data_IF_833177999139
#
_entry.id   IF_833177999139
#
_cell.length_a   1.000
_cell.length_b   1.000
_cell.length_c   1.000
_cell.angle_alpha   90.00
_cell.angle_beta   90.00
_cell.angle_gamma   90.00
#
_symmetry.space_group_name_H-M   'P 1'
#
loop_
_entity.id
_entity.type
_entity.pdbx_description
1 polymer ?
#
# COMPACT_ATOMS: atom_id res chain seq x y z
N UNK A 1 8.85 6.93 6.67
CA UNK A 1 8.45 5.63 6.65
C UNK A 1 8.23 4.26 7.29
N UNK A 2 8.05 3.16 7.00
CA UNK A 2 7.97 1.95 7.85
C UNK A 2 6.58 1.65 8.14
N UNK A 3 6.46 1.11 9.21
CA UNK A 3 4.63 0.23 9.45
C UNK A 3 3.71 1.59 9.57
N UNK A 4 3.92 2.40 10.12
CA UNK A 4 2.88 3.10 10.75
C UNK A 4 2.55 4.16 9.57
N UNK A 5 3.76 4.52 8.64
CA UNK A 5 3.65 5.36 7.58
C UNK A 5 3.01 4.49 6.95
N UNK A 6 3.44 3.26 6.32
CA UNK A 6 2.43 2.78 5.31
C UNK A 6 1.21 2.60 5.60
N UNK A 7 0.39 1.97 6.96
CA UNK A 7 -0.60 1.85 7.34
C UNK A 7 -1.46 3.71 6.88
N UNK A 8 -0.96 4.71 7.24
CA UNK A 8 -1.43 5.77 7.16
C UNK A 8 -1.12 6.17 5.62
N UNK A 9 -0.40 5.64 4.35
CA UNK A 9 -0.65 5.70 3.02
C UNK A 9 -1.74 5.23 2.93
N UNK A 10 -2.04 3.78 3.24
CA UNK A 10 -2.72 3.02 2.59
C UNK A 10 -4.14 3.35 2.91
N UNK A 11 -4.72 3.82 4.46
CA UNK A 11 -5.65 4.17 4.68
C UNK A 11 -6.60 5.64 4.34
N UNK A 12 -5.02 6.38 3.66
CA UNK A 12 -5.73 7.77 3.06
C UNK A 12 -6.31 7.62 1.15
N UNK A 13 -5.82 6.75 0.97
CA UNK A 13 -6.28 6.41 -0.73
C UNK A 13 -7.96 6.12 -0.88
N UNK A 14 -8.09 6.65 -1.41
CA UNK A 14 -10.12 6.89 -1.90
C UNK A 14 -10.03 6.13 -3.68
N UNK A 15 -9.32 5.93 -4.17
CA UNK A 15 -9.47 5.31 -5.58
C UNK A 15 -8.57 4.26 -5.40
N UNK A 16 -7.72 3.42 -5.08
CA UNK A 16 -7.02 2.21 -4.30
C UNK A 16 -7.79 1.92 -3.65
N UNK A 17 -8.31 0.56 -3.82
CA UNK A 17 -9.07 -0.41 -3.45
C UNK A 17 -8.36 -1.17 -2.08
N UNK A 18 -7.81 -1.40 -0.44
CA UNK A 18 -7.71 -2.14 -0.23
C UNK A 18 -7.71 -3.84 -0.11
N UNK A 19 -7.13 -4.01 -0.98
CA UNK A 19 -7.54 -5.64 -1.10
C UNK A 19 -6.58 -6.63 -1.84
N UNK A 20 -5.93 -7.56 -1.69
CA UNK A 20 -4.91 -7.96 -1.66
C UNK A 20 -4.77 -9.25 -2.97
N UNK A 21 -5.92 -9.21 -3.68
CA UNK A 21 -6.09 -9.97 -5.41
C UNK A 21 -5.34 -9.04 -6.26
N UNK A 22 -5.03 -9.47 -7.34
CA UNK A 22 -4.14 -8.42 -8.86
C UNK A 22 -4.98 -8.92 -9.72
N UNK A 23 -4.78 -8.17 -11.33
CA UNK A 23 -5.05 -8.49 -12.17
C UNK A 23 -6.99 -7.72 -12.31
N UNK A 24 -7.37 -7.19 -11.62
CA UNK A 24 -8.35 -6.03 -11.26
C UNK A 24 -8.68 -5.06 -12.27
N UNK A 25 -9.86 -4.71 -12.77
CA UNK A 25 -9.58 -3.34 -13.43
C UNK A 25 -9.41 -1.51 -12.75
N UNK A 26 -9.95 -2.35 -11.63
CA UNK A 26 -9.72 -1.44 -10.43
C UNK A 26 -8.24 -1.18 -9.76
N UNK A 27 -7.53 -0.18 -9.68
CA UNK A 27 -6.43 0.06 -8.62
C UNK A 27 -6.84 -0.61 -7.59
N UNK A 28 -5.54 -1.49 -6.80
CA UNK A 28 -5.57 -1.93 -5.54
C UNK A 28 -4.02 -1.70 -4.84
N UNK A 29 -4.26 -1.48 -3.67
CA UNK A 29 -3.12 -1.12 -2.42
C UNK A 29 -2.73 -2.33 -1.44
N UNK A 30 -2.40 -2.60 -1.34
CA UNK A 30 -1.78 -3.57 0.01
C UNK A 30 -0.29 -2.58 0.92
N UNK A 31 -0.54 -3.43 2.36
CA UNK A 31 1.12 -2.78 2.69
C UNK A 31 1.59 -4.49 3.36
N UNK A 32 2.06 -4.82 2.71
CA UNK A 32 2.18 -6.33 3.21
C UNK A 32 2.31 -6.81 4.48
N UNK A 33 3.61 -5.47 4.80
CA UNK A 33 4.09 -6.29 6.52
C UNK A 33 2.52 -5.97 7.40
N UNK A 34 1.52 -4.96 7.43
CA UNK A 34 0.51 -5.18 8.21
C UNK A 34 -0.66 -5.83 7.59
N UNK A 35 -0.68 -6.35 6.68
CA UNK A 35 -1.79 -7.63 5.63
C UNK A 35 -1.37 -8.88 5.53
N UNK A 36 -1.27 -9.40 4.13
CA UNK A 36 -0.73 -10.51 3.74
C UNK A 36 0.39 -11.34 4.73
N UNK A 37 1.39 -10.55 5.46
CA UNK A 37 2.43 -10.83 6.13
C UNK A 37 2.29 -10.60 7.17
N UNK A 38 1.36 -10.38 8.04
CA UNK A 38 0.99 -9.79 9.31
C UNK A 38 1.43 -10.63 10.48
N UNK A 39 1.44 -12.17 9.96
CA UNK A 39 1.31 -13.50 11.22
C UNK A 39 2.89 -13.81 10.80
N UNK A 40 3.90 -13.17 9.87
CA UNK A 40 5.15 -13.46 10.04
C UNK A 40 5.48 -12.72 10.87
N UNK A 41 7.27 -13.11 11.92
CA UNK A 41 8.11 -12.34 12.59
C UNK A 41 8.61 -11.23 11.59
N UNK A 42 9.29 -9.87 12.34
CA UNK A 42 9.84 -9.17 11.49
C UNK A 42 10.82 -9.99 10.64
N UNK A 43 11.64 -10.85 11.36
CA UNK A 43 12.55 -11.46 10.40
C UNK A 43 12.14 -12.59 9.09
N UNK A 44 11.14 -13.00 9.60
CA UNK A 44 10.55 -13.80 8.59
C UNK A 44 10.20 -13.05 7.20
N UNK A 45 9.72 -11.94 7.47
CA UNK A 45 9.15 -10.63 6.62
C UNK A 45 10.59 -10.19 5.82
N UNK A 46 11.54 -9.51 6.72
CA UNK A 46 12.49 -9.27 5.62
C UNK A 46 12.57 -10.41 5.00
N UNK A 47 13.56 -11.79 5.28
CA UNK A 47 13.75 -12.88 4.72
C UNK A 47 12.73 -13.07 3.13
N UNK A 48 11.53 -12.66 3.62
CA UNK A 48 10.34 -12.88 2.46
C UNK A 48 10.83 -11.86 1.70
N UNK A 49 11.58 -10.87 1.86
CA UNK A 49 11.57 -9.54 0.86
C UNK A 49 10.69 -8.43 1.05
N UNK A 50 10.06 -8.64 2.09
CA UNK A 50 8.92 -7.61 2.92
C UNK A 50 9.70 -6.97 3.62
N UNK A 51 9.85 -5.21 3.83
CA UNK A 51 10.23 -4.52 4.47
C UNK A 51 9.18 -3.76 5.43
N UNK A 52 9.34 -3.26 6.16
CA UNK A 52 8.28 -2.45 7.03
C UNK A 52 7.81 -1.38 6.52
N UNK A 53 8.12 -0.46 5.37
CA UNK A 53 7.59 0.65 4.72
C UNK A 53 7.17 -0.10 3.43
N UNK A 54 7.09 -1.50 2.93
CA UNK A 54 6.95 -1.77 1.53
C UNK A 54 5.20 -1.35 0.89
N UNK A 55 4.67 -0.97 0.18
CA UNK A 55 3.58 -0.52 -0.61
C UNK A 55 3.67 -1.71 -1.88
N UNK A 56 2.64 -2.52 -1.87
CA UNK A 56 2.41 -2.87 -3.34
C UNK A 56 1.36 -2.21 -3.94
N UNK A 57 1.09 -1.81 -5.06
CA UNK A 57 0.44 -1.29 -6.12
C UNK A 57 0.03 -2.23 -7.02
N UNK A 58 -1.27 -2.95 -7.36
CA UNK A 58 -1.70 -3.54 -8.44
C UNK A 58 -2.62 -2.52 -9.34
N UNK A 59 -1.76 -1.55 -10.64
CA UNK A 59 -2.21 -0.80 -11.31
C UNK A 59 -3.42 -0.66 -11.88
N UNK A 60 -4.86 -0.33 -12.02
CA UNK A 60 -6.22 -0.59 -12.52
C UNK A 60 -5.37 0.57 -14.29
N UNK A 61 -6.94 0.56 -14.71
CA UNK A 61 -7.14 1.31 -15.88
C UNK A 61 -8.17 2.45 -15.75
N UNK A 62 -7.86 2.90 -14.60
CA UNK A 62 -8.68 4.30 -14.33
C UNK A 62 -7.42 5.57 -14.88
N UNK A 63 -8.23 6.69 -15.22
CA UNK A 63 -7.28 7.91 -15.81
C UNK A 63 -6.17 8.28 -14.55
N UNK A 64 -4.95 8.11 -15.83
CA UNK A 64 -3.58 8.42 -14.69
C UNK A 64 -3.64 9.59 -13.85
N UNK A 65 -4.29 10.66 -13.85
CA UNK A 65 -4.31 11.85 -13.28
C UNK A 65 -5.15 11.42 -11.92
N UNK A 66 -5.87 10.41 -11.75
CA UNK A 66 -6.64 10.12 -10.28
C UNK A 66 -5.78 9.26 -10.13
N UNK A 67 -5.37 8.75 -10.34
CA UNK A 67 -4.35 7.56 -9.82
C UNK A 67 -2.69 8.33 -9.32
N UNK A 68 -2.83 9.81 -9.74
CA UNK A 68 -1.75 10.32 -9.42
C UNK A 68 -1.83 11.10 -7.83
N UNK A 69 -3.06 11.64 -8.37
CA UNK A 69 -4.31 12.41 -7.19
C UNK A 69 -4.23 11.65 -6.09
N UNK A 70 -4.56 10.62 -6.27
CA UNK A 70 -4.80 9.58 -4.90
C UNK A 70 -3.25 9.04 -4.07
N UNK A 71 -2.40 9.10 -4.94
CA UNK A 71 -0.88 8.70 -4.60
C UNK A 71 -0.60 10.07 -3.87
N UNK A 72 -0.53 10.99 -4.47
CA UNK A 72 0.01 12.25 -3.51
C UNK A 72 -1.58 12.37 -2.05
N UNK A 73 -2.35 12.22 -2.19
CA UNK A 73 -3.08 12.33 -0.69
C UNK A 73 -2.57 11.14 0.00
N UNK A 74 -2.45 9.95 -0.34
CA UNK A 74 -1.36 9.14 0.17
C UNK A 74 0.23 9.43 1.25
N UNK A 75 0.80 9.86 0.15
CA UNK A 75 2.34 10.18 0.61
C UNK A 75 1.66 11.65 1.51
N UNK A 76 0.88 12.76 1.45
CA UNK A 76 0.56 13.95 2.56
C UNK A 76 0.12 13.14 3.68
N UNK A 77 -0.87 11.84 3.79
CA UNK A 77 -1.16 11.33 5.24
C UNK A 77 0.24 10.80 5.74
N UNK A 78 0.84 9.99 5.13
CA UNK A 78 1.95 9.71 5.44
C UNK A 78 3.59 10.03 6.02
N UNK A 79 3.44 11.48 5.31
CA UNK A 79 4.24 12.52 5.93
C UNK A 79 4.23 12.90 7.55
N UNK A 80 2.69 12.83 8.26
CA UNK A 80 2.97 12.93 9.68
C UNK A 80 2.63 11.61 10.27
N UNK A 81 3.63 10.79 9.88
CA UNK A 81 3.72 9.35 10.63
C UNK A 81 4.80 8.92 11.19
#
# INVERSE_FOLDING_TARGET
GGIEAGKKFVEALELHSHVANIGDVRSLVIHPASTTHSQLTPQEQLAAGVTPGLIRLAVGIENINDILADLDAGFRAAKGA
#
